data_IF_201078611099
#
_entry.id   IF_201078611099
#
_cell.length_a   1.000
_cell.length_b   1.000
_cell.length_c   1.000
_cell.angle_alpha   90.00
_cell.angle_beta   90.00
_cell.angle_gamma   90.00
#
_symmetry.space_group_name_H-M   'P 1'
#
loop_
_entity.id
_entity.type
_entity.pdbx_description
1 polymer ?
#
# COMPACT_ATOMS: atom_id res chain seq x y z
N UNK A 1 -44.66 -26.06 -0.27
CA UNK A 1 -44.13 -24.51 -0.84
C UNK A 1 -44.25 -24.58 -2.50
N UNK A 2 -44.66 -23.81 -2.84
CA UNK A 2 -44.71 -23.55 -4.12
C UNK A 2 -43.19 -22.76 -4.93
N UNK A 3 -43.13 -23.07 -5.88
CA UNK A 3 -41.59 -22.49 -6.37
C UNK A 3 -41.13 -21.27 -5.94
N UNK A 4 -42.18 -20.36 -6.01
CA UNK A 4 -42.08 -19.08 -5.47
C UNK A 4 -41.24 -18.52 -4.02
N UNK A 5 -42.25 -19.48 -3.50
CA UNK A 5 -41.96 -19.31 -1.80
C UNK A 5 -40.92 -19.89 -1.66
N UNK A 6 -40.37 -21.04 -2.36
CA UNK A 6 -38.72 -21.54 -1.90
C UNK A 6 -37.91 -20.25 -2.49
N UNK A 7 -38.39 -19.75 -3.88
CA UNK A 7 -37.45 -18.82 -4.05
C UNK A 7 -37.23 -17.22 -3.42
N UNK A 8 -38.46 -16.99 -2.57
CA UNK A 8 -38.44 -15.86 -1.50
C UNK A 8 -37.36 -16.66 -0.48
N UNK A 9 -37.25 -17.37 0.06
CA UNK A 9 -36.24 -18.25 1.02
C UNK A 9 -34.80 -18.39 0.80
N UNK A 10 -34.82 -18.66 -0.73
CA UNK A 10 -33.97 -18.26 -1.75
C UNK A 10 -32.66 -17.35 -1.26
N UNK A 11 -33.60 -16.39 -1.88
CA UNK A 11 -33.09 -14.76 -1.54
C UNK A 11 -32.83 -14.20 -0.25
N UNK A 12 -33.69 -14.51 0.44
CA UNK A 12 -33.27 -14.62 2.21
C UNK A 12 -32.05 -15.01 3.18
N UNK A 13 -32.09 -16.37 2.60
CA UNK A 13 -31.12 -16.85 2.84
C UNK A 13 -29.68 -16.80 2.06
N UNK A 14 -29.95 -16.25 0.92
CA UNK A 14 -28.53 -15.36 0.13
C UNK A 14 -28.50 -14.46 1.11
N UNK A 15 -29.23 -13.32 1.41
CA UNK A 15 -29.03 -11.73 1.90
C UNK A 15 -28.33 -12.40 3.45
N UNK A 16 -29.21 -13.10 4.12
CA UNK A 16 -28.29 -13.34 5.53
C UNK A 16 -26.93 -14.80 5.67
N UNK A 17 -26.53 -14.84 4.11
CA UNK A 17 -25.20 -15.67 3.90
C UNK A 17 -25.04 -17.18 4.65
N UNK A 18 -26.39 -17.80 4.54
CA UNK A 18 -26.53 -19.13 4.81
C UNK A 18 -26.62 -20.07 3.76
N UNK A 19 -25.46 -20.40 3.10
CA UNK A 19 -24.89 -20.74 1.95
C UNK A 19 -25.57 -22.28 2.02
N UNK A 20 -25.84 -22.86 2.97
CA UNK A 20 -25.94 -24.34 3.01
C UNK A 20 -27.23 -24.48 3.26
N UNK A 21 -28.34 -23.66 4.24
CA UNK A 21 -29.50 -23.95 3.67
C UNK A 21 -29.96 -23.17 2.11
N UNK A 22 -29.50 -21.96 1.49
CA UNK A 22 -29.89 -22.33 0.11
C UNK A 22 -29.43 -22.82 -0.65
N UNK A 23 -28.36 -23.93 -0.49
CA UNK A 23 -28.18 -24.98 -1.33
C UNK A 23 -29.44 -26.76 -1.31
N UNK A 24 -29.58 -26.38 -0.31
CA UNK A 24 -30.76 -27.14 -0.14
C UNK A 24 -32.22 -27.16 -0.47
N UNK A 25 -32.78 -25.81 -0.13
CA UNK A 25 -33.33 -25.27 -0.89
C UNK A 25 -33.55 -24.76 -2.48
N UNK A 26 -32.08 -24.37 -3.18
CA UNK A 26 -32.34 -24.79 -4.63
C UNK A 26 -32.01 -25.69 -4.94
N UNK A 27 -31.79 -27.13 -4.35
CA UNK A 27 -31.79 -28.62 -4.79
C UNK A 27 -33.66 -28.82 -4.59
N UNK A 28 -34.26 -28.32 -3.50
CA UNK A 28 -35.46 -28.35 -3.42
C UNK A 28 -36.07 -28.22 -4.91
N UNK A 29 -35.81 -26.80 -5.16
CA UNK A 29 -36.72 -26.42 -6.66
C UNK A 29 -36.27 -27.13 -7.80
N UNK A 30 -35.11 -27.13 -8.25
CA UNK A 30 -34.05 -27.48 -9.07
C UNK A 30 -34.63 -29.57 -9.31
N UNK A 31 -35.24 -29.82 -8.17
CA UNK A 31 -35.68 -31.65 -8.50
C UNK A 31 -37.54 -30.63 -8.46
N UNK A 32 -37.97 -29.92 -8.98
CA UNK A 32 -39.34 -30.10 -9.43
C UNK A 32 -39.34 -29.18 -10.61
N UNK A 33 -38.82 -27.95 -10.55
CA UNK A 33 -38.04 -27.60 -11.70
C UNK A 33 -36.63 -27.42 -12.41
N UNK A 34 -36.21 -28.17 -13.25
CA UNK A 34 -34.63 -28.65 -13.52
C UNK A 34 -34.21 -27.86 -14.10
N UNK A 35 -34.90 -26.35 -14.61
CA UNK A 35 -34.71 -25.76 -15.94
C UNK A 35 -34.85 -24.29 -15.12
N UNK A 36 -34.88 -23.92 -13.96
CA UNK A 36 -35.02 -23.03 -12.71
C UNK A 36 -33.91 -22.07 -12.95
N UNK A 37 -33.82 -21.05 -13.85
CA UNK A 37 -32.83 -20.22 -13.71
C UNK A 37 -32.24 -19.47 -12.26
N UNK A 38 -33.19 -19.22 -11.69
CA UNK A 38 -32.84 -18.12 -10.28
C UNK A 38 -32.24 -19.51 -9.55
N UNK A 39 -32.69 -20.26 -8.97
CA UNK A 39 -32.21 -21.64 -8.63
C UNK A 39 -31.03 -21.94 -9.08
N UNK A 40 -30.28 -21.99 -10.11
CA UNK A 40 -29.40 -22.56 -10.63
C UNK A 40 -28.61 -21.00 -9.95
N UNK A 41 -28.81 -20.18 -10.38
CA UNK A 41 -27.84 -18.84 -10.38
C UNK A 41 -27.73 -18.49 -8.50
N UNK A 42 -28.98 -18.82 -7.83
CA UNK A 42 -28.40 -19.02 -6.08
C UNK A 42 -27.37 -20.02 -5.65
N UNK A 43 -27.83 -21.59 -6.71
CA UNK A 43 -26.88 -22.36 -6.20
C UNK A 43 -25.58 -22.27 -6.56
N UNK A 44 -25.02 -21.62 -7.86
CA UNK A 44 -24.10 -21.59 -8.45
C UNK A 44 -22.78 -20.73 -6.97
N UNK A 45 -23.77 -18.79 -6.72
CA UNK A 45 -23.37 -18.42 -6.02
C UNK A 45 -22.81 -19.01 -4.69
N UNK A 46 -23.46 -19.59 -4.31
CA UNK A 46 -23.90 -20.21 -2.79
C UNK A 46 -22.35 -21.50 -2.81
N UNK A 47 -22.37 -22.23 -3.93
CA UNK A 47 -21.04 -23.21 -4.54
C UNK A 47 -19.96 -22.20 -4.31
N UNK A 48 -19.78 -20.86 -4.94
CA UNK A 48 -18.41 -19.94 -5.24
C UNK A 48 -18.25 -19.48 -2.98
N UNK A 49 -19.39 -19.27 -2.73
CA UNK A 49 -18.97 -18.41 -1.61
C UNK A 49 -18.62 -19.57 -0.47
N UNK A 50 -19.06 -21.20 -0.62
CA UNK A 50 -18.57 -22.30 0.19
C UNK A 50 -17.53 -22.76 -0.27
N UNK A 51 -16.67 -22.32 -1.74
CA UNK A 51 -15.10 -22.70 -2.17
C UNK A 51 -14.90 -24.23 -2.70
N UNK A 52 -16.66 -23.93 -3.25
CA UNK A 52 -16.88 -24.67 -4.69
C UNK A 52 -16.45 -24.28 -5.73
N UNK A 53 -16.08 -23.46 -6.67
CA UNK A 53 -16.09 -23.35 -7.72
C UNK A 53 -15.89 -24.13 -9.10
N UNK A 54 -15.73 -24.75 -8.80
CA UNK A 54 -15.33 -26.25 -10.02
C UNK A 54 -16.77 -26.98 -10.31
N UNK A 55 -17.47 -26.78 -9.17
CA UNK A 55 -19.49 -27.29 -9.06
C UNK A 55 -19.58 -26.23 -9.49
N UNK A 56 -19.42 -25.41 -9.17
CA UNK A 56 -20.31 -24.29 -9.77
C UNK A 56 -20.50 -24.16 -11.60
N UNK A 57 -19.16 -23.96 -11.32
CA UNK A 57 -18.81 -23.85 -13.37
C UNK A 57 -19.36 -25.20 -14.15
N UNK A 58 -19.49 -26.38 -13.51
CA UNK A 58 -20.17 -27.66 -13.61
C UNK A 58 -21.43 -27.48 -14.05
N UNK A 59 -22.33 -26.98 -12.83
CA UNK A 59 -23.58 -26.56 -13.19
C UNK A 59 -24.21 -25.61 -14.45
N UNK A 60 -22.80 -24.33 -14.48
CA UNK A 60 -22.85 -23.00 -14.97
C UNK A 60 -22.44 -23.37 -16.58
N UNK A 61 -21.73 -24.46 -16.90
CA UNK A 61 -21.66 -24.44 -18.25
C UNK A 61 -22.51 -25.05 -19.24
N UNK A 62 -23.33 -25.88 -18.92
CA UNK A 62 -24.63 -26.22 -19.78
C UNK A 62 -25.42 -24.96 -19.41
N UNK A 63 -25.66 -24.36 -18.60
CA UNK A 63 -26.82 -23.38 -18.08
C UNK A 63 -26.39 -21.86 -19.37
N UNK A 64 -25.20 -21.42 -19.15
CA UNK A 64 -24.99 -20.73 -20.04
C UNK A 64 -24.57 -20.69 -21.85
N UNK A 65 -24.55 -22.40 -22.19
CA UNK A 65 -25.05 -22.18 -23.35
C UNK A 65 -26.02 -22.60 -23.97
N UNK A 66 -26.83 -22.69 -22.81
CA UNK A 66 -28.95 -22.50 -22.87
C UNK A 66 -28.97 -21.42 -23.33
N UNK A 67 -28.80 -20.49 -22.03
CA UNK A 67 -29.20 -18.85 -21.79
C UNK A 67 -28.05 -18.22 -21.46
N UNK A 68 -27.35 -17.53 -22.35
CA UNK A 68 -26.12 -17.01 -22.75
C UNK A 68 -25.98 -15.15 -22.52
N UNK A 69 -27.41 -15.05 -22.72
CA UNK A 69 -27.62 -13.52 -22.22
C UNK A 69 -28.07 -13.67 -20.74
N UNK A 70 -27.99 -14.48 -19.93
CA UNK A 70 -28.11 -14.72 -18.32
C UNK A 70 -26.73 -14.35 -17.88
N UNK A 71 -26.96 -13.06 -17.32
CA UNK A 71 -25.92 -12.27 -16.87
C UNK A 71 -25.73 -12.33 -15.23
N UNK A 72 -26.67 -13.10 -14.71
CA UNK A 72 -26.36 -13.79 -13.53
C UNK A 72 -25.13 -15.00 -13.73
N UNK A 73 -25.71 -15.78 -14.89
CA UNK A 73 -24.94 -16.89 -15.02
C UNK A 73 -23.11 -16.80 -15.81
N UNK A 74 -23.43 -15.36 -15.89
CA UNK A 74 -21.65 -14.89 -16.56
C UNK A 74 -20.99 -14.56 -15.28
N UNK A 75 -21.73 -14.00 -14.55
CA UNK A 75 -21.00 -13.14 -12.86
C UNK A 75 -20.37 -14.42 -12.36
N UNK A 76 -21.44 -15.74 -11.95
CA UNK A 76 -21.16 -16.60 -11.16
C UNK A 76 -20.32 -17.73 -11.71
N UNK A 77 -20.16 -17.42 -13.13
CA UNK A 77 -18.70 -17.67 -13.90
C UNK A 77 -17.73 -17.24 -13.57
N UNK A 78 -17.86 -16.07 -13.50
CA UNK A 78 -16.58 -15.18 -13.14
C UNK A 78 -16.07 -15.31 -12.14
N UNK A 79 -16.82 -15.08 -10.99
CA UNK A 79 -16.51 -15.25 -9.54
C UNK A 79 -15.88 -16.70 -9.34
N UNK A 80 -16.28 -17.63 -10.01
CA UNK A 80 -15.49 -19.04 -10.03
C UNK A 80 -14.02 -19.23 -10.30
N UNK A 81 -14.18 -18.42 -11.74
CA UNK A 81 -13.24 -18.46 -12.48
C UNK A 81 -11.94 -17.26 -11.69
N UNK A 82 -12.55 -16.06 -11.09
CA UNK A 82 -11.43 -15.56 -10.32
C UNK A 82 -11.51 -16.54 -8.99
N UNK A 83 -12.30 -17.02 -8.10
CA UNK A 83 -12.00 -18.34 -7.22
C UNK A 83 -10.39 -19.20 -7.50
N UNK A 84 -10.38 -19.56 -8.40
CA UNK A 84 -9.62 -20.48 -9.54
C UNK A 84 -8.54 -19.87 -9.82
N UNK A 85 -8.36 -18.32 -9.66
CA UNK A 85 -6.75 -17.78 -10.24
C UNK A 85 -6.97 -17.43 -11.68
N UNK A 86 -8.20 -17.79 -12.65
CA UNK A 86 -8.26 -17.76 -13.76
C UNK A 86 -8.87 -15.89 -14.14
N UNK A 87 -8.03 -15.65 -14.14
CA UNK A 87 -9.14 -14.12 -13.80
C UNK A 87 -9.08 -13.45 -14.81
N UNK A 88 -8.32 -14.01 -16.37
CA UNK A 88 -8.82 -13.52 -18.12
C UNK A 88 -9.84 -14.26 -18.32
N UNK A 89 -10.33 -15.20 -18.13
CA UNK A 89 -11.58 -16.07 -18.25
C UNK A 89 -12.55 -15.29 -17.21
N UNK A 90 -12.63 -14.78 -16.10
CA UNK A 90 -13.23 -14.01 -15.23
C UNK A 90 -13.65 -12.87 -15.96
N UNK A 91 -12.39 -12.25 -16.25
CA UNK A 91 -12.76 -11.19 -17.02
C UNK A 91 -13.60 -10.79 -18.18
N UNK A 92 -13.30 -11.85 -18.95
CA UNK A 92 -14.24 -12.04 -20.14
C UNK A 92 -15.40 -12.32 -19.66
N UNK A 93 -16.06 -13.34 -18.71
CA UNK A 93 -17.57 -13.03 -18.21
C UNK A 93 -18.22 -11.97 -17.67
N UNK A 94 -17.25 -11.09 -17.06
CA UNK A 94 -17.32 -9.92 -16.74
C UNK A 94 -17.85 -8.81 -17.81
N UNK A 95 -17.14 -8.87 -19.11
CA UNK A 95 -17.44 -7.90 -19.86
C UNK A 95 -18.46 -8.65 -20.88
N UNK A 96 -19.01 -9.43 -21.11
CA UNK A 96 -20.06 -10.45 -21.35
C UNK A 96 -21.07 -9.71 -20.95
N UNK A 97 -21.31 -10.14 -19.84
CA UNK A 97 -22.44 -9.76 -18.44
C UNK A 97 -22.72 -8.21 -18.87
N UNK A 98 -21.51 -7.41 -18.54
CA UNK A 98 -22.17 -6.17 -18.66
C UNK A 98 -22.05 -5.58 -19.77
N UNK A 99 -22.10 -5.90 -21.35
CA UNK A 99 -22.58 -5.71 -22.56
C UNK A 99 -24.13 -6.07 -22.19
N UNK A 100 -24.60 -7.01 -21.49
CA UNK A 100 -26.38 -7.42 -21.35
C UNK A 100 -26.77 -6.21 -20.63
N UNK A 101 -26.16 -5.85 -19.75
CA UNK A 101 -26.94 -4.93 -18.49
C UNK A 101 -25.71 -4.44 -17.66
N UNK A 102 -25.66 -3.40 -17.28
CA UNK A 102 -24.51 -2.80 -16.17
C UNK A 102 -25.07 -3.16 -14.92
N UNK A 103 -24.62 -3.43 -14.08
CA UNK A 103 -24.88 -3.87 -12.58
C UNK A 103 -23.19 -3.72 -11.49
N UNK A 104 -23.73 -2.86 -10.43
CA UNK A 104 -22.57 -2.91 -9.74
C UNK A 104 -21.56 -3.72 -9.65
N UNK A 105 -22.13 -4.91 -9.34
CA UNK A 105 -21.60 -6.47 -8.74
C UNK A 105 -20.93 -6.96 -9.99
N UNK A 106 -21.11 -6.43 -11.11
CA UNK A 106 -20.47 -6.89 -12.32
C UNK A 106 -19.21 -6.40 -12.45
N UNK A 107 -19.46 -4.79 -12.42
CA UNK A 107 -18.28 -3.85 -12.42
C UNK A 107 -17.13 -4.13 -10.95
N UNK A 108 -17.61 -4.40 -10.18
CA UNK A 108 -16.88 -5.39 -9.28
C UNK A 108 -15.79 -6.30 -9.47
N UNK A 109 -16.75 -7.77 -9.70
CA UNK A 109 -16.16 -8.32 -10.33
C UNK A 109 -15.25 -8.47 -11.34
N UNK A 110 -15.46 -7.01 -12.14
CA UNK A 110 -14.76 -7.14 -13.69
C UNK A 110 -13.29 -6.18 -13.11
N UNK A 111 -13.35 -5.09 -11.98
CA UNK A 111 -12.29 -4.82 -11.78
C UNK A 111 -11.40 -5.71 -10.35
N UNK A 112 -12.30 -6.62 -9.87
CA UNK A 112 -11.02 -7.69 -8.98
C UNK A 112 -10.07 -8.26 -9.80
N UNK A 113 -11.01 -8.32 -11.80
CA UNK A 113 -10.35 -9.35 -12.71
C UNK A 113 -8.90 -8.76 -12.67
N UNK A 114 -9.38 -7.19 -13.22
CA UNK A 114 -8.47 -6.39 -13.60
C UNK A 114 -7.40 -6.42 -12.42
N UNK A 115 -7.42 -6.14 -11.69
CA UNK A 115 -6.27 -5.40 -10.99
C UNK A 115 -5.55 -6.74 -10.00
N UNK A 116 -6.13 -8.01 -10.37
CA UNK A 116 -5.26 -9.45 -10.27
C UNK A 116 -4.64 -9.60 -11.92
N UNK A 117 -4.87 -9.22 -12.51
CA UNK A 117 -4.05 -8.97 -14.01
C UNK A 117 -3.04 -8.15 -13.82
N UNK A 118 -2.71 -7.35 -12.96
CA UNK A 118 -1.92 -6.11 -13.12
C UNK A 118 -2.18 -5.48 -13.84
N UNK A 119 -3.15 -5.03 -14.24
CA UNK A 119 -3.85 -4.05 -15.36
C UNK A 119 -4.12 -2.91 -14.55
N UNK A 120 -3.96 -2.57 -13.83
CA UNK A 120 -4.08 -1.57 -12.74
C UNK A 120 -4.75 -0.78 -13.62
N UNK A 121 -4.37 0.62 -14.58
CA UNK A 121 -4.25 1.40 -15.12
C UNK A 121 -6.22 1.13 -15.78
N UNK A 122 -6.18 0.39 -16.64
CA UNK A 122 -7.36 -0.03 -17.37
C UNK A 122 -8.93 -0.33 -15.93
N UNK A 123 -8.41 -0.92 -14.68
CA UNK A 123 -9.15 -0.90 -13.32
C UNK A 123 -9.93 0.76 -13.27
N UNK A 124 -8.76 1.24 -12.90
CA UNK A 124 -8.73 2.87 -12.76
C UNK A 124 -9.93 3.35 -13.93
N UNK A 125 -9.21 3.78 -15.02
CA UNK A 125 -10.24 4.04 -15.78
C UNK A 125 -11.47 3.71 -16.20
N UNK A 126 -11.63 2.42 -15.61
CA UNK A 126 -12.94 1.21 -16.01
C UNK A 126 -14.20 2.19 -14.49
N UNK A 127 -13.17 2.30 -13.22
CA UNK A 127 -13.85 2.82 -12.05
C UNK A 127 -14.47 3.76 -12.00
N UNK A 128 -13.62 5.02 -12.60
CA UNK A 128 -14.24 6.05 -12.68
C UNK A 128 -15.28 6.51 -13.66
N UNK A 129 -15.43 5.68 -14.35
CA UNK A 129 -16.22 5.98 -15.89
C UNK A 129 -17.70 4.53 -15.44
N UNK A 130 -17.61 3.78 -14.34
CA UNK A 130 -18.83 2.79 -14.36
C UNK A 130 -19.20 2.90 -13.08
N UNK A 131 -20.55 2.35 -13.08
CA UNK A 131 -21.91 2.37 -11.77
C UNK A 131 -20.95 1.88 -10.70
N UNK A 132 -19.80 1.23 -10.75
CA UNK A 132 -19.33 0.64 -9.39
C UNK A 132 -19.18 1.18 -8.02
N UNK A 133 -20.16 0.40 -7.15
CA UNK A 133 -20.34 0.40 -5.94
C UNK A 133 -19.21 0.72 -4.80
N UNK A 134 -18.78 0.00 -5.19
CA UNK A 134 -17.50 -0.22 -4.12
C UNK A 134 -16.12 0.82 -4.64
N UNK A 135 -15.67 1.58 -3.40
CA UNK A 135 -14.68 2.42 -3.35
C UNK A 135 -13.32 1.43 -3.67
N UNK A 136 -12.36 1.87 -5.07
CA UNK A 136 -11.53 1.28 -5.55
C UNK A 136 -10.53 0.73 -4.39
N UNK A 137 -10.03 1.62 -3.73
CA UNK A 137 -9.68 0.90 -2.48
C UNK A 137 -9.59 0.29 -1.95
N UNK A 138 -11.36 -0.37 -1.35
CA UNK A 138 -11.43 -1.62 -0.69
C UNK A 138 -11.16 -2.86 -1.73
N UNK A 139 -11.16 -2.57 -2.83
CA UNK A 139 -11.47 -3.43 -3.91
C UNK A 139 -9.73 -3.99 -4.16
N UNK A 140 -8.69 -3.14 -4.45
CA UNK A 140 -7.88 -2.97 -3.73
C UNK A 140 -7.44 -3.87 -2.93
N UNK A 141 -7.57 -3.77 -1.74
CA UNK A 141 -7.68 -4.72 -0.28
C UNK A 141 -8.00 -5.44 -0.59
N UNK A 142 -9.08 -6.39 -0.95
CA UNK A 142 -9.63 -7.45 -1.40
C UNK A 142 -8.89 -8.33 -2.69
N UNK A 143 -7.84 -7.23 -3.29
CA UNK A 143 -6.97 -8.01 -3.98
C UNK A 143 -5.67 -8.34 -3.84
N UNK A 144 -5.45 -7.86 -2.46
CA UNK A 144 -3.96 -7.56 -1.68
C UNK A 144 -3.98 -6.92 -1.81
N UNK A 145 -3.85 -5.72 -2.71
CA UNK A 145 -2.82 -4.78 -3.67
C UNK A 145 -3.03 -3.46 -2.73
N UNK A 146 -1.96 -3.61 -1.16
CA UNK A 146 -2.26 -2.43 -0.63
C UNK A 146 -1.69 -1.18 -1.27
N UNK A 147 -0.59 -0.98 -1.62
CA UNK A 147 -0.08 -0.06 -2.23
C UNK A 147 -0.88 0.89 -3.16
N UNK A 148 -1.74 0.18 -3.72
CA UNK A 148 -2.70 0.87 -4.97
C UNK A 148 -3.60 1.61 -4.22
N UNK A 149 -4.32 0.71 -2.94
CA UNK A 149 -5.12 0.88 -1.94
C UNK A 149 -4.71 2.59 -1.35
N UNK A 150 -3.53 2.39 -1.03
CA UNK A 150 -3.30 3.65 -0.19
C UNK A 150 -3.42 4.88 -0.99
N UNK A 151 -2.53 4.97 -2.52
CA UNK A 151 -2.86 5.46 -3.26
C UNK A 151 -4.04 6.33 -4.04
N UNK A 152 -5.34 5.06 -3.78
CA UNK A 152 -6.39 6.02 -4.14
C UNK A 152 -7.39 6.25 -2.60
N UNK A 153 -6.65 5.70 -1.36
CA UNK A 153 -7.50 6.23 -0.14
C UNK A 153 -7.30 7.89 -0.25
N UNK A 154 -6.48 8.04 -0.58
CA UNK A 154 -5.77 9.75 0.06
C UNK A 154 -6.45 11.24 -0.37
N UNK A 155 -7.30 10.93 -0.97
CA UNK A 155 -8.55 12.00 -1.63
C UNK A 155 -9.67 11.77 -0.93
N UNK A 156 -10.13 10.60 -0.41
CA UNK A 156 -11.49 11.20 0.51
C UNK A 156 -11.67 10.53 1.91
N UNK A 157 -10.28 9.90 2.56
CA UNK A 157 -10.34 9.94 4.34
C UNK A 157 -8.96 9.79 4.36
N UNK A 158 -8.75 10.19 5.91
CA UNK A 158 -7.49 10.33 7.10
C UNK A 158 -6.92 9.12 6.70
N UNK A 159 -5.90 9.44 6.34
CA UNK A 159 -4.78 8.32 6.19
C UNK A 159 -4.83 7.36 7.30
N UNK A 160 -5.40 7.18 8.45
CA UNK A 160 -5.47 7.04 9.90
C UNK A 160 -6.65 5.85 9.74
N UNK A 161 -7.76 6.33 8.84
CA UNK A 161 -8.84 5.62 8.73
C UNK A 161 -8.55 4.73 7.67
N UNK A 162 -7.72 4.66 6.42
CA UNK A 162 -7.18 3.86 5.76
C UNK A 162 -6.61 2.44 6.44
N UNK A 163 -5.30 2.68 7.27
CA UNK A 163 -4.88 2.14 8.10
C UNK A 163 -5.69 1.37 8.70
N UNK A 164 -6.71 1.70 9.57
CA UNK A 164 -7.57 0.86 10.43
C UNK A 164 -8.66 -0.33 9.68
N UNK A 165 -8.98 0.08 8.63
CA UNK A 165 -9.56 -0.39 7.17
C UNK A 165 -8.68 -1.76 7.15
N UNK A 166 -7.57 -1.28 6.03
CA UNK A 166 -6.50 -2.66 6.08
C UNK A 166 -6.22 -3.70 6.89
N UNK A 167 -6.22 -2.72 8.15
CA UNK A 167 -6.15 -4.03 9.75
C UNK A 167 -6.52 -4.77 9.92
N UNK A 168 -8.61 -4.91 9.11
CA UNK A 168 -9.35 -6.19 9.20
C UNK A 168 -9.19 -6.73 8.44
N UNK A 169 -8.82 -6.97 7.35
CA UNK A 169 -8.43 -8.04 6.10
C UNK A 169 -7.29 -8.74 6.61
N UNK A 170 -6.09 -8.37 7.21
CA UNK A 170 -4.80 -9.40 7.75
C UNK A 170 -3.86 -8.46 8.36
N UNK A 171 -3.47 -8.78 9.78
CA UNK A 171 -2.25 -8.02 10.80
C UNK A 171 -1.13 -7.95 10.37
N UNK A 172 -0.58 -9.27 9.47
CA UNK A 172 0.82 -9.35 9.81
C UNK A 172 1.34 -8.71 8.20
N UNK A 173 0.49 -9.30 7.31
CA UNK A 173 1.22 -8.53 5.92
C UNK A 173 0.77 -7.19 5.36
N UNK A 174 -0.07 -6.62 5.99
CA UNK A 174 -0.37 -5.22 6.53
C UNK A 174 0.33 -4.62 6.77
N UNK A 175 1.21 -5.23 8.04
CA UNK A 175 2.29 -4.43 8.65
C UNK A 175 3.51 -4.33 8.45
N UNK A 176 3.58 -4.97 7.54
CA UNK A 176 5.35 -4.77 6.63
C UNK A 176 4.93 -3.94 5.33
N UNK A 177 3.59 -3.72 4.90
CA UNK A 177 3.54 -3.09 3.72
C UNK A 177 3.07 -1.70 4.20
N UNK A 178 2.50 -1.38 5.31
CA UNK A 178 1.99 -0.25 5.96
C UNK A 178 3.06 0.22 6.61
N UNK A 179 4.20 -0.24 7.30
CA UNK A 179 5.87 0.21 7.47
C UNK A 179 6.79 0.50 6.70
N UNK A 180 6.32 0.11 5.41
CA UNK A 180 6.67 0.17 4.24
C UNK A 180 7.44 1.60 4.09
N UNK A 181 6.68 2.87 4.02
CA UNK A 181 7.44 4.16 4.47
C UNK A 181 8.56 4.59 4.83
N UNK A 182 8.56 3.44 6.03
CA UNK A 182 9.69 4.37 6.93
C UNK A 182 11.51 3.46 5.66
N UNK A 183 10.80 2.43 5.11
CA UNK A 183 12.16 1.56 4.59
C UNK A 183 12.27 2.67 3.49
N UNK A 184 11.62 3.17 3.08
CA UNK A 184 11.82 3.85 1.67
C UNK A 184 12.72 5.38 2.19
N UNK A 185 12.65 5.82 3.37
CA UNK A 185 13.45 6.70 4.19
C UNK A 185 15.29 6.22 4.09
N UNK A 186 16.23 6.58 3.50
CA UNK A 186 17.29 6.35 3.17
C UNK A 186 18.11 7.76 3.57
N UNK A 187 19.02 7.57 4.18
CA UNK A 187 19.98 8.70 4.77
C UNK A 187 21.27 8.47 3.72
N UNK A 188 21.33 9.41 2.71
CA UNK A 188 22.49 10.05 1.87
C UNK A 188 22.87 11.15 1.94
N UNK A 189 24.22 11.36 2.20
CA UNK A 189 25.05 12.76 2.62
C UNK A 189 24.89 13.10 0.92
N UNK A 190 23.94 14.08 0.34
CA UNK A 190 24.35 15.05 -0.80
C UNK A 190 25.44 15.75 -0.68
N UNK A 191 26.17 14.57 -0.99
CA UNK A 191 28.15 14.98 -1.17
C UNK A 191 28.87 15.66 -3.00
N UNK A 192 27.17 15.75 -3.49
CA UNK A 192 27.61 15.82 -4.90
C UNK A 192 27.39 17.56 -5.39
N UNK A 193 26.98 18.26 -4.94
CA UNK A 193 27.03 19.52 -5.23
C UNK A 193 26.85 20.56 -3.75
N UNK A 194 27.28 21.37 -3.98
CA UNK A 194 27.56 22.67 -2.69
C UNK A 194 25.81 23.55 -3.07
N UNK A 195 25.41 23.35 -1.76
CA UNK A 195 24.43 23.96 -1.84
C UNK A 195 23.82 25.88 -2.51
N UNK A 196 25.43 26.58 -2.26
CA UNK A 196 25.22 28.22 -2.45
C UNK A 196 25.98 27.54 -3.97
N UNK A 197 26.30 27.37 -4.32
CA UNK A 197 27.01 27.62 -6.08
C UNK A 197 26.50 25.80 -7.10
N UNK A 198 26.73 24.91 -6.33
CA UNK A 198 26.57 23.65 -7.20
C UNK A 198 27.93 23.14 -7.94
N UNK A 199 29.07 24.07 -6.57
CA UNK A 199 30.21 23.37 -6.73
C UNK A 199 30.27 21.97 -6.37
N UNK A 200 31.61 21.27 -6.70
CA UNK A 200 31.79 19.98 -6.08
C UNK A 200 32.36 20.13 -4.46
N UNK A 201 31.68 19.32 -3.61
CA UNK A 201 32.10 19.23 -1.76
C UNK A 201 33.08 17.99 -1.72
N UNK A 202 34.13 18.74 -1.38
CA UNK A 202 35.13 17.49 -0.55
C UNK A 202 35.17 17.87 0.79
N UNK A 203 35.57 16.05 1.50
CA UNK A 203 35.25 16.56 3.11
C UNK A 203 36.48 17.21 3.87
N UNK A 204 36.12 17.70 5.08
CA UNK A 204 37.39 18.66 5.58
C UNK A 204 38.27 17.43 6.84
N UNK A 205 39.27 17.49 6.70
CA UNK A 205 40.09 16.44 7.54
C UNK A 205 41.35 17.40 8.32
N UNK A 206 40.50 17.50 9.96
CA UNK A 206 40.88 18.34 11.19
C UNK A 206 42.09 16.94 11.60
N UNK A 207 43.42 17.88 12.04
CA UNK A 207 44.73 17.36 13.07
C UNK A 207 45.67 17.65 11.87
N UNK A 208 46.76 16.80 12.63
CA UNK A 208 47.87 17.41 12.46
C UNK A 208 48.12 15.60 10.57
N UNK A 209 48.06 16.34 9.54
CA UNK A 209 48.16 15.42 8.26
C UNK A 209 49.25 14.54 8.15
N UNK A 210 48.94 13.44 7.95
CA UNK A 210 49.90 12.69 7.60
C UNK A 210 50.23 12.61 6.04
N UNK A 211 51.39 11.81 5.61
CA UNK A 211 52.07 11.85 4.49
C UNK A 211 50.87 11.48 3.47
N UNK A 212 49.67 10.31 3.18
CA UNK A 212 49.43 9.77 2.52
C UNK A 212 48.10 10.54 2.01
N UNK A 213 47.93 11.56 3.26
CA UNK A 213 46.76 13.08 3.85
C UNK A 213 47.06 14.19 2.29
N UNK A 214 48.36 14.57 2.98
CA UNK A 214 48.95 15.34 1.73
C UNK A 214 49.08 15.22 0.42
N UNK A 215 49.05 13.62 0.18
CA UNK A 215 48.72 13.32 -1.16
C UNK A 215 47.46 13.69 -1.74
N UNK A 216 46.34 13.37 -0.99
CA UNK A 216 45.38 13.22 -1.14
C UNK A 216 44.72 14.56 -1.18
N UNK A 217 45.10 15.90 -0.50
CA UNK A 217 44.70 17.10 -0.77
C UNK A 217 45.14 17.56 -1.21
N UNK A 218 46.52 17.48 -2.09
CA UNK A 218 47.13 17.64 -3.27
C UNK A 218 46.37 17.19 -4.51
N UNK A 219 45.84 16.28 -4.68
CA UNK A 219 44.64 15.26 -5.99
C UNK A 219 43.59 16.45 -5.37
N UNK A 220 43.36 17.23 -4.85
CA UNK A 220 42.19 17.87 -4.43
C UNK A 220 40.32 16.75 -4.08
N UNK A 221 40.75 16.15 -3.65
CA UNK A 221 40.33 14.69 -2.91
C UNK A 221 39.85 15.06 -1.43
N UNK A 222 40.28 16.00 -0.61
CA UNK A 222 39.96 15.98 0.69
C UNK A 222 40.60 17.38 1.17
N UNK A 223 40.02 18.33 1.86
CA UNK A 223 40.43 19.72 2.33
C UNK A 223 41.06 19.64 3.82
N UNK A 224 41.69 20.42 3.94
CA UNK A 224 42.99 20.27 5.51
C UNK A 224 42.21 21.22 5.80
N UNK A 225 41.29 21.57 7.07
CA UNK A 225 40.56 21.96 8.15
C UNK A 225 41.97 23.12 8.89
N UNK A 226 42.64 22.20 9.23
CA UNK A 226 44.09 22.69 9.82
C UNK A 226 44.08 21.83 11.55
N UNK A 227 44.44 22.17 12.54
CA UNK A 227 44.84 21.42 13.70
C UNK A 227 43.86 21.46 14.74
N UNK A 228 43.46 22.82 14.99
CA UNK A 228 42.23 22.22 16.23
C UNK A 228 41.25 22.62 15.24
N UNK A 229 39.54 22.11 16.00
CA UNK A 229 38.36 21.87 15.60
C UNK A 229 37.84 23.00 15.95
N UNK A 230 37.24 23.50 15.41
CA UNK A 230 36.06 25.04 15.42
C UNK A 230 34.69 24.84 16.55
N UNK A 231 34.62 25.44 16.89
CA UNK A 231 33.51 25.49 17.57
C UNK A 231 31.69 24.77 16.41
N UNK A 232 32.02 24.89 15.43
CA UNK A 232 30.65 24.90 14.54
C UNK A 232 31.07 23.26 13.76
N UNK A 233 32.19 23.10 13.74
CA UNK A 233 32.76 21.97 13.40
C UNK A 233 32.37 21.14 11.70
N UNK A 234 32.66 22.20 10.80
CA UNK A 234 32.63 21.72 9.20
C UNK A 234 33.02 20.11 8.95
N UNK A 235 31.89 19.47 8.11
CA UNK A 235 32.57 17.98 7.61
C UNK A 235 32.73 18.18 6.39
N UNK A 236 32.34 19.48 5.60
CA UNK A 236 32.70 19.40 3.69
C UNK A 236 33.16 20.87 3.49
N UNK A 237 34.19 21.19 2.33
CA UNK A 237 34.21 22.14 1.95
C UNK A 237 33.88 22.13 0.27
N UNK A 238 33.01 23.45 0.11
CA UNK A 238 33.25 23.59 -1.61
C UNK A 238 34.31 24.27 -2.29
N UNK A 239 34.73 23.57 -3.59
CA UNK A 239 35.74 23.90 -4.45
C UNK A 239 36.04 24.76 -4.94
N UNK A 240 34.20 25.31 -5.05
CA UNK A 240 33.72 26.76 -6.13
C UNK A 240 33.61 27.85 -5.08
N UNK A 241 33.25 27.64 -4.27
CA UNK A 241 32.53 28.99 -3.41
C UNK A 241 33.68 29.69 -2.43
N UNK A 242 34.53 28.14 -1.61
CA UNK A 242 35.24 28.24 -1.01
C UNK A 242 34.73 27.85 1.03
N UNK A 243 32.97 28.13 0.60
CA UNK A 243 32.42 27.51 2.03
C UNK A 243 32.25 26.90 2.58
N UNK A 244 32.74 27.13 3.78
CA UNK A 244 32.24 25.31 4.48
C UNK A 244 31.49 25.05 5.22
N UNK A 245 30.70 23.72 4.88
CA UNK A 245 29.53 23.04 5.60
C UNK A 245 29.64 22.43 6.24
N UNK A 246 28.63 22.07 7.98
CA UNK A 246 28.79 21.10 8.84
C UNK A 246 27.33 20.39 8.10
N UNK A 247 27.36 19.40 7.25
CA UNK A 247 26.49 18.77 6.16
C UNK A 247 26.01 17.45 7.37
N UNK A 248 25.42 17.75 8.24
CA UNK A 248 24.21 17.07 9.26
C UNK A 248 22.83 17.57 8.89
N UNK A 249 21.97 16.20 8.59
CA UNK A 249 20.66 16.21 8.78
C UNK A 249 19.95 16.29 7.70
N UNK A 250 20.60 17.32 6.26
CA UNK A 250 19.72 17.29 5.34
C UNK A 250 19.88 16.24 4.42
N UNK A 251 20.25 15.16 4.52
CA UNK A 251 20.39 13.90 3.90
C UNK A 251 19.91 12.83 3.57
N UNK A 252 17.92 12.89 3.98
CA UNK A 252 17.06 12.14 3.93
C UNK A 252 16.62 12.47 2.48
N UNK A 253 16.68 11.07 2.01
CA UNK A 253 16.07 11.13 0.54
C UNK A 253 14.79 9.91 0.56
N UNK A 254 13.59 10.51 0.29
CA UNK A 254 12.65 9.49 0.49
C UNK A 254 12.45 8.79 -1.15
N UNK A 255 13.46 7.23 -1.29
CA UNK A 255 13.39 6.46 -2.25
C UNK A 255 11.51 6.08 -2.41
N UNK A 256 11.17 6.80 -2.49
CA UNK A 256 9.54 6.29 -3.21
C UNK A 256 9.17 7.11 -4.55
N UNK A 257 8.49 5.75 -5.35
CA UNK A 257 7.88 6.55 -6.70
C UNK A 257 6.15 7.18 -6.47
N UNK A 258 5.78 6.41 -5.06
CA UNK A 258 4.19 6.85 -4.94
C UNK A 258 4.76 8.45 -4.24
N UNK A 259 4.32 10.06 -4.83
CA UNK A 259 4.20 10.75 -4.38
C UNK A 259 3.28 10.85 -2.90
N UNK A 260 2.55 10.25 -2.80
CA UNK A 260 1.48 10.70 -1.54
C UNK A 260 2.23 10.03 -0.16
N UNK A 261 3.00 8.93 -0.23
CA UNK A 261 3.45 8.20 0.66
C UNK A 261 4.86 9.08 0.43
N UNK A 262 5.54 9.63 -0.37
CA UNK A 262 6.83 10.49 -0.19
C UNK A 262 6.20 11.40 0.75
N UNK A 263 4.89 11.98 0.72
CA UNK A 263 4.50 13.33 1.44
C UNK A 263 4.37 13.16 2.62
N UNK A 264 3.66 11.65 3.38
CA UNK A 264 3.54 11.15 4.32
C UNK A 264 4.51 11.21 5.66
N UNK A 265 5.18 10.51 4.43
CA UNK A 265 7.05 10.40 4.99
C UNK A 265 7.38 11.63 5.27
N UNK A 266 7.95 12.52 4.37
CA UNK A 266 8.61 13.83 4.90
C UNK A 266 7.86 14.32 5.99
N UNK A 267 6.27 14.82 5.94
CA UNK A 267 5.53 15.12 6.64
C UNK A 267 6.04 14.82 8.10
N UNK A 268 6.21 13.33 8.79
CA UNK A 268 6.88 12.40 9.88
C UNK A 268 8.47 12.86 10.27
N UNK A 269 9.11 12.59 9.64
CA UNK A 269 10.12 13.46 9.17
C UNK A 269 10.31 14.78 9.86
N UNK A 270 9.71 15.60 9.27
CA UNK A 270 9.65 17.26 9.53
C UNK A 270 8.88 17.36 10.55
N UNK A 271 7.84 16.53 11.34
CA UNK A 271 7.42 16.27 12.36
C UNK A 271 8.51 16.28 13.73
N UNK A 272 9.23 14.96 13.49
CA UNK A 272 10.11 14.64 14.39
C UNK A 272 11.05 15.67 14.75
N UNK A 273 11.95 16.35 13.42
CA UNK A 273 12.73 17.53 13.22
C UNK A 273 12.24 19.08 13.86
N UNK A 274 11.38 18.89 14.07
CA UNK A 274 10.55 20.15 15.10
C UNK A 274 10.58 20.08 16.08
N UNK A 275 10.51 18.72 16.37
CA UNK A 275 10.42 18.34 18.34
C UNK A 275 11.92 18.10 18.23
N UNK A 276 12.62 17.76 17.96
CA UNK A 276 14.11 17.67 18.40
C UNK A 276 14.54 19.06 17.96
N UNK A 277 14.52 19.86 17.35
CA UNK A 277 15.20 21.29 17.38
C UNK A 277 16.44 21.51 16.67
N UNK A 278 17.02 22.61 16.66
CA UNK A 278 18.39 22.79 16.21
C UNK A 278 19.13 23.33 17.43
N UNK A 279 18.88 23.36 18.60
CA UNK A 279 19.38 23.42 19.64
C UNK A 279 19.93 22.55 20.62
N UNK A 280 20.60 21.38 19.90
CA UNK A 280 21.14 20.03 20.42
C UNK A 280 20.62 19.65 22.08
N UNK A 281 19.13 19.21 22.30
CA UNK A 281 18.68 18.71 23.38
C UNK A 281 17.99 17.97 23.00
N UNK A 282 19.08 16.46 23.36
CA UNK A 282 18.33 15.20 23.31
C UNK A 282 17.07 15.04 23.92
N UNK A 283 16.59 14.19 23.75
CA UNK A 283 14.73 13.97 23.53
C UNK A 283 15.09 12.13 23.92
N UNK A 284 13.89 12.15 24.91
CA UNK A 284 13.28 10.91 25.49
C UNK A 284 12.85 10.34 24.52
N UNK A 285 12.60 9.44 24.40
CA UNK A 285 11.67 8.39 23.79
C UNK A 285 10.54 8.45 23.74
N UNK A 286 9.82 8.27 25.07
CA UNK A 286 8.59 9.02 26.01
C UNK A 286 8.17 10.05 25.37
N UNK A 287 9.09 11.46 25.26
CA UNK A 287 8.53 12.42 24.93
C UNK A 287 8.26 12.48 23.60
N UNK A 288 9.02 12.00 22.82
CA UNK A 288 8.75 12.14 20.94
C UNK A 288 7.68 11.47 21.03
N UNK A 289 7.21 10.41 21.33
CA UNK A 289 6.26 9.43 21.45
C UNK A 289 4.93 10.04 21.56
N UNK A 290 4.99 10.85 22.80
CA UNK A 290 3.84 11.83 22.89
C UNK A 290 3.49 12.79 22.05
N UNK A 291 4.00 13.33 21.07
CA UNK A 291 4.29 14.75 20.37
C UNK A 291 4.88 14.29 18.85
N UNK A 292 4.91 12.97 18.57
CA UNK A 292 4.47 12.41 17.39
C UNK A 292 2.68 11.87 17.23
N UNK A 293 2.20 12.91 16.37
CA UNK A 293 0.88 12.48 16.54
C UNK A 293 0.69 11.69 14.77
N UNK A 294 -0.44 10.39 15.46
CA UNK A 294 -0.11 9.65 13.87
C UNK A 294 0.48 8.50 13.70
N UNK A 295 1.36 8.10 14.51
CA UNK A 295 2.07 6.85 15.27
C UNK A 295 1.15 6.06 15.91
N UNK A 296 0.79 5.05 16.27
CA UNK A 296 0.96 3.95 16.85
C UNK A 296 1.86 3.42 17.78
N UNK A 297 1.99 2.88 18.56
CA UNK A 297 3.36 2.99 19.65
C UNK A 297 4.67 2.10 19.02
N UNK A 298 4.45 0.90 18.32
CA UNK A 298 5.46 -0.24 17.38
C UNK A 298 5.36 0.32 16.07
N UNK A 299 4.63 1.53 15.97
CA UNK A 299 4.77 2.52 14.16
C UNK A 299 6.38 3.51 14.49
N UNK A 300 6.10 4.47 15.98
CA UNK A 300 6.77 5.46 16.63
C UNK A 300 8.29 4.46 16.33
N UNK A 301 8.22 3.07 17.23
CA UNK A 301 9.64 2.58 17.43
C UNK A 301 10.69 2.24 16.08
N UNK A 302 9.65 1.38 15.59
CA UNK A 302 10.27 1.47 14.10
C UNK A 302 10.86 1.99 13.57
N UNK A 303 9.99 3.57 12.94
CA UNK A 303 10.26 4.23 12.60
C UNK A 303 11.56 5.16 13.19
N UNK A 304 11.71 4.98 14.66
CA UNK A 304 13.06 5.94 15.25
C UNK A 304 14.14 4.73 14.86
N UNK A 305 13.84 3.09 15.18
CA UNK A 305 14.54 2.61 14.90
C UNK A 305 15.42 2.41 13.43
N UNK A 306 14.56 2.40 12.47
CA UNK A 306 14.95 2.63 11.25
C UNK A 306 15.95 4.09 11.02
N UNK A 307 15.67 4.70 11.59
CA UNK A 307 16.11 6.52 11.75
C UNK A 307 17.90 6.10 12.36
N UNK A 308 17.63 5.53 13.81
CA UNK A 308 19.36 5.43 14.05
C UNK A 308 19.88 4.28 13.49
N UNK A 309 19.17 3.28 12.71
CA UNK A 309 20.29 2.21 11.96
C UNK A 309 21.02 3.19 10.40
N UNK A 310 19.67 3.72 9.66
CA UNK A 310 20.49 4.67 8.40
C UNK A 310 21.19 5.43 9.61
N UNK A 311 21.24 6.25 10.57
CA UNK A 311 22.38 6.74 11.24
C UNK A 311 22.24 8.36 11.15
N UNK A 312 21.03 8.79 11.17
CA UNK A 312 19.92 9.79 10.85
C UNK A 312 20.20 10.15 12.36
N UNK A 313 19.74 9.34 13.04
CA UNK A 313 19.79 9.41 14.77
C UNK A 313 20.89 9.23 15.83
N UNK A 314 21.45 9.82 16.25
CA UNK A 314 21.78 8.91 17.36
C UNK A 314 21.67 8.74 19.01
N UNK A 315 21.46 7.79 19.91
CA UNK A 315 21.08 7.44 20.89
C UNK A 315 21.95 7.41 21.79
N UNK A 316 22.12 8.31 22.99
CA UNK A 316 22.66 8.68 23.92
C UNK A 316 22.42 7.48 25.01
N UNK A 317 23.82 7.63 25.91
CA UNK A 317 24.10 6.61 26.85
C UNK A 317 22.32 6.85 28.18
N UNK A 318 21.82 7.68 28.13
CA UNK A 318 20.69 7.92 28.68
C UNK A 318 19.23 7.80 28.08
N UNK A 319 19.69 6.71 27.05
CA UNK A 319 18.76 6.69 25.93
C UNK A 319 18.03 7.50 25.37
N UNK A 320 18.63 8.98 25.45
CA UNK A 320 17.80 10.59 25.02
C UNK A 320 18.33 10.09 23.27
N UNK A 321 17.13 10.54 22.31
CA UNK A 321 17.49 10.44 21.16
C UNK A 321 18.02 12.30 20.30
N UNK A 322 18.92 12.27 19.70
CA UNK A 322 19.63 13.31 19.13
C UNK A 322 19.70 12.83 17.61
N UNK A 323 19.58 14.26 16.79
CA UNK A 323 19.91 14.31 15.51
C UNK A 323 21.73 13.65 15.20
N UNK A 324 22.14 13.21 14.36
CA UNK A 324 23.39 12.60 14.36
C UNK A 324 23.92 13.59 13.79
#
# INVERSE_FOLDING_TARGET
MTIEELLQQCETEYYFMNYKTLMGLCDEILGIDPENQTAMGYKSAALCFTGQPQKALELLSNACKQYPNNYYFLNNSAMAYYDMGEYEKSLKCCEEGLKIKEFDWLCDNKLKALIRLERIDEAVEFWENSAASDDLSDIFIECGKYSHAFRYCLEEYDFKDTIDRIKQFDTDAVGDYYMSWIYTIKFRYDTESCPDCGGRLIPILWGYPGPEMLEKANRGEVFLGGCVLPMNNPDYHCTGCGHEFRLGHEGLHIECDDVKLRDYAESKIDQLRCLLGRDSNAKSLSELRKNMHGLKSDEFEAFVSHLVEIGYLSCGLDGNLELA
#
